data_IF_706501052408
#
_entry.id   IF_706501052408
#
_cell.length_a   1.000
_cell.length_b   1.000
_cell.length_c   1.000
_cell.angle_alpha   90.00
_cell.angle_beta   90.00
_cell.angle_gamma   90.00
#
_symmetry.space_group_name_H-M   'P 1'
#
loop_
_entity.id
_entity.type
_entity.pdbx_description
1 polymer ?
#
# COMPACT_ATOMS: atom_id res chain seq x y z
N UNK A 1 0.54 10.65 -6.13
CA UNK A 1 1.76 10.73 -4.65
C UNK A 1 0.55 10.90 -3.34
N UNK A 2 1.27 9.83 -2.44
CA UNK A 2 0.70 9.26 -1.17
C UNK A 2 0.88 10.57 -0.32
N UNK A 3 -0.32 11.45 0.43
CA UNK A 3 0.10 12.41 1.31
C UNK A 3 1.22 11.96 2.09
N UNK A 4 2.13 12.47 2.30
CA UNK A 4 2.07 12.11 3.94
C UNK A 4 1.75 12.01 5.13
N UNK A 5 1.80 11.08 5.98
CA UNK A 5 0.72 10.99 6.85
C UNK A 5 1.06 12.34 7.74
N UNK A 6 0.02 13.06 8.52
CA UNK A 6 0.27 14.20 9.21
C UNK A 6 0.24 13.64 10.88
N UNK A 7 1.17 13.24 11.20
CA UNK A 7 1.57 12.83 12.83
C UNK A 7 2.74 13.37 13.37
N UNK A 8 2.66 14.68 13.68
CA UNK A 8 3.64 15.33 14.24
C UNK A 8 3.07 16.93 14.42
N UNK A 9 3.33 17.18 16.00
CA UNK A 9 3.54 18.82 16.22
C UNK A 9 3.89 20.26 15.14
N UNK A 10 2.98 20.61 14.29
CA UNK A 10 3.86 21.92 13.64
C UNK A 10 4.55 22.94 14.63
N UNK A 11 4.79 22.84 15.90
CA UNK A 11 5.42 23.34 16.85
C UNK A 11 7.12 22.89 17.28
N UNK A 12 7.27 22.22 16.66
CA UNK A 12 9.28 21.73 16.93
C UNK A 12 9.60 22.01 15.64
N UNK A 13 9.02 22.47 14.52
CA UNK A 13 9.76 23.38 13.04
C UNK A 13 9.88 25.21 13.10
N UNK A 14 10.86 25.47 14.10
CA UNK A 14 11.27 26.75 14.10
C UNK A 14 12.60 27.48 13.65
N UNK A 15 12.27 28.25 13.13
CA UNK A 15 13.90 28.55 12.25
C UNK A 15 14.24 29.28 13.78
N UNK A 16 15.91 29.16 13.63
CA UNK A 16 16.91 29.78 14.34
C UNK A 16 16.69 31.00 14.49
N UNK A 17 16.67 31.68 13.22
CA UNK A 17 16.87 32.97 12.95
C UNK A 17 15.88 33.72 12.70
N UNK A 18 14.81 33.59 11.89
CA UNK A 18 13.76 34.52 12.20
C UNK A 18 12.79 33.94 12.75
N UNK A 19 12.84 32.65 13.31
CA UNK A 19 12.00 32.60 14.65
C UNK A 19 10.47 32.16 14.05
N UNK A 20 9.98 32.06 13.34
CA UNK A 20 8.64 31.70 12.16
C UNK A 20 8.63 30.27 12.36
N UNK A 21 7.57 29.87 12.64
CA UNK A 21 6.87 28.52 12.66
C UNK A 21 6.39 27.95 11.57
N UNK A 22 6.09 26.45 10.71
CA UNK A 22 5.65 26.03 9.82
C UNK A 22 3.95 26.63 9.92
N UNK A 23 3.47 26.56 11.49
CA UNK A 23 2.28 26.79 11.31
C UNK A 23 1.52 27.89 10.95
N UNK A 24 2.31 28.79 11.17
CA UNK A 24 2.30 30.38 10.84
C UNK A 24 2.30 31.19 9.22
N UNK A 25 2.99 30.03 8.42
CA UNK A 25 3.10 30.05 6.88
C UNK A 25 3.30 28.75 6.43
N UNK A 26 2.51 28.04 6.16
CA UNK A 26 2.58 26.36 5.44
C UNK A 26 3.48 26.32 4.25
N UNK A 27 3.05 27.58 3.26
CA UNK A 27 4.51 27.54 2.42
C UNK A 27 5.98 27.08 2.63
N UNK A 28 6.62 27.91 4.18
CA UNK A 28 7.64 28.09 3.76
C UNK A 28 8.18 26.55 4.26
N UNK A 29 9.30 26.18 3.37
CA UNK A 29 10.07 24.95 3.49
C UNK A 29 11.01 24.85 4.60
N UNK A 30 11.41 24.36 5.06
CA UNK A 30 12.46 23.74 5.79
C UNK A 30 13.76 23.04 5.21
N UNK A 31 14.80 23.99 4.61
CA UNK A 31 15.95 22.81 4.69
C UNK A 31 17.24 22.85 5.31
N UNK A 32 17.52 21.19 5.11
CA UNK A 32 18.64 20.60 5.98
C UNK A 32 19.96 20.78 5.02
N UNK A 33 21.34 20.86 5.83
CA UNK A 33 22.16 20.53 5.22
C UNK A 33 23.76 19.32 5.55
N UNK A 34 23.96 18.31 4.95
CA UNK A 34 24.06 17.11 5.25
C UNK A 34 25.40 17.28 6.37
N UNK A 35 25.90 18.57 6.78
CA UNK A 35 26.78 18.73 7.41
C UNK A 35 26.58 19.00 8.64
N UNK A 36 25.45 19.85 8.69
CA UNK A 36 25.60 20.44 10.32
C UNK A 36 24.07 19.63 10.94
N UNK A 37 23.49 19.46 9.92
CA UNK A 37 22.34 18.78 10.24
C UNK A 37 21.42 20.06 11.10
N UNK A 38 21.29 21.35 11.07
CA UNK A 38 20.12 22.06 11.40
C UNK A 38 19.21 22.57 10.47
N UNK A 39 18.25 22.80 10.74
CA UNK A 39 17.17 23.19 9.85
C UNK A 39 16.83 24.85 9.75
N UNK A 40 16.68 24.94 8.56
CA UNK A 40 16.71 26.25 8.68
C UNK A 40 15.59 26.92 7.19
N UNK A 41 14.91 28.08 7.41
CA UNK A 41 13.81 28.41 6.06
C UNK A 41 14.39 28.85 5.08
N UNK A 42 13.57 28.59 4.08
CA UNK A 42 14.27 28.39 2.51
C UNK A 42 14.27 30.00 2.79
N UNK A 43 14.00 30.98 3.10
CA UNK A 43 14.32 32.75 2.92
C UNK A 43 15.72 32.95 4.03
N UNK A 44 15.90 32.21 5.13
CA UNK A 44 17.00 32.16 5.70
C UNK A 44 18.36 32.18 5.20
N UNK A 45 17.81 30.84 4.41
CA UNK A 45 19.03 30.38 3.51
C UNK A 45 19.35 31.37 2.29
N UNK A 46 18.53 31.45 1.90
CA UNK A 46 18.89 32.61 0.68
C UNK A 46 19.17 33.60 1.19
N UNK A 47 18.66 34.36 2.39
CA UNK A 47 19.71 35.57 2.69
C UNK A 47 21.18 35.21 3.02
N UNK A 48 20.92 34.58 3.96
CA UNK A 48 22.49 34.38 4.05
C UNK A 48 23.65 33.73 3.49
N UNK A 49 23.60 33.05 2.63
CA UNK A 49 24.10 31.99 1.60
C UNK A 49 24.06 32.76 0.58
N UNK A 50 23.49 33.48 -0.15
CA UNK A 50 23.54 34.43 -1.21
C UNK A 50 25.24 35.23 -1.34
N UNK A 51 25.56 35.83 0.06
CA UNK A 51 26.54 36.38 -0.10
C UNK A 51 28.24 35.71 0.08
N UNK A 52 27.67 34.38 -0.37
CA UNK A 52 29.00 33.25 -0.90
C UNK A 52 29.01 32.28 0.55
N UNK A 53 29.90 31.73 0.21
CA UNK A 53 29.85 30.09 1.57
C UNK A 53 30.26 31.06 3.01
N UNK A 54 29.16 30.75 4.07
CA UNK A 54 29.01 31.32 5.35
C UNK A 54 29.50 30.27 6.25
N UNK A 55 29.69 30.36 7.74
CA UNK A 55 29.23 29.47 8.75
C UNK A 55 27.79 29.27 8.91
N UNK A 56 27.34 27.94 9.52
CA UNK A 56 25.91 27.64 10.28
C UNK A 56 25.79 29.06 11.18
N UNK A 57 24.68 29.70 11.46
CA UNK A 57 24.53 30.68 12.25
C UNK A 57 23.99 30.36 13.48
N UNK A 58 24.24 28.88 13.79
CA UNK A 58 23.95 28.36 15.03
C UNK A 58 24.69 28.02 16.04
N UNK A 59 24.47 28.61 17.48
CA UNK A 59 25.59 28.62 18.29
C UNK A 59 25.60 26.76 18.52
N UNK A 60 26.81 27.04 18.60
CA UNK A 60 27.87 25.36 18.43
C UNK A 60 28.11 24.76 17.33
N UNK A 61 27.69 24.93 16.20
CA UNK A 61 27.92 24.91 14.48
C UNK A 61 28.97 25.80 14.18
N UNK A 62 29.93 25.66 13.58
CA UNK A 62 31.02 26.98 12.91
C UNK A 62 31.40 26.19 11.51
N UNK A 63 30.27 24.84 10.87
CA UNK A 63 30.69 24.32 10.15
C UNK A 63 30.75 25.30 8.52
N UNK A 64 31.54 25.61 7.58
CA UNK A 64 31.31 26.47 6.10
C UNK A 64 30.03 26.08 5.22
N UNK A 65 29.07 26.47 5.14
CA UNK A 65 27.98 25.86 4.31
C UNK A 65 27.52 26.74 2.99
N UNK A 66 27.18 25.99 2.09
CA UNK A 66 27.36 26.21 0.91
C UNK A 66 25.16 26.05 0.43
N UNK A 67 25.44 26.76 -0.34
CA UNK A 67 23.48 27.48 -0.48
C UNK A 67 23.01 25.53 -1.58
N UNK A 68 23.97 25.23 -2.62
CA UNK A 68 23.62 24.07 -3.32
C UNK A 68 23.53 23.11 -2.52
N UNK A 69 24.23 22.88 -1.28
CA UNK A 69 24.36 22.06 0.16
C UNK A 69 22.81 21.94 0.40
N UNK A 70 22.55 22.66 0.21
CA UNK A 70 21.13 22.49 1.08
C UNK A 70 19.86 21.53 0.28
N UNK A 71 19.00 20.79 1.50
CA UNK A 71 18.35 19.62 0.50
C UNK A 71 16.99 19.58 1.65
N UNK A 72 15.90 19.55 1.05
CA UNK A 72 14.18 19.82 1.52
C UNK A 72 14.55 18.18 2.85
N UNK A 73 14.01 18.28 3.63
CA UNK A 73 13.94 17.28 4.71
C UNK A 73 12.66 16.29 4.65
N UNK A 74 12.67 15.27 4.31
CA UNK A 74 11.97 14.34 3.92
C UNK A 74 11.33 13.41 5.01
N UNK A 75 12.10 13.56 5.88
CA UNK A 75 11.79 13.12 7.56
C UNK A 75 12.02 14.29 8.32
N UNK A 76 11.07 13.94 9.67
CA UNK A 76 11.00 15.28 10.53
C UNK A 76 12.16 15.01 11.73
N UNK A 77 12.35 13.35 11.92
CA UNK A 77 13.60 13.47 12.57
C UNK A 77 14.95 13.50 11.89
N UNK A 78 15.95 14.23 12.32
CA UNK A 78 16.70 14.55 11.56
C UNK A 78 18.15 13.23 11.93
N UNK A 79 17.74 12.56 13.42
CA UNK A 79 17.94 11.52 13.56
C UNK A 79 18.08 10.47 12.30
N UNK A 80 17.15 10.37 11.33
CA UNK A 80 16.54 9.30 10.70
C UNK A 80 17.29 9.66 9.45
N UNK A 81 17.26 11.28 9.20
CA UNK A 81 17.98 11.58 8.29
C UNK A 81 19.40 11.33 8.09
N UNK A 82 20.24 11.40 8.70
CA UNK A 82 21.54 10.85 9.05
C UNK A 82 21.75 9.74 8.96
N UNK A 83 21.10 9.13 9.09
CA UNK A 83 20.88 7.30 9.46
C UNK A 83 20.87 7.16 7.15
N UNK A 84 19.94 7.58 7.02
CA UNK A 84 19.36 7.46 5.39
C UNK A 84 20.66 8.53 4.56
N UNK A 85 21.30 9.47 4.67
CA UNK A 85 22.14 10.15 4.20
C UNK A 85 23.26 8.88 4.35
N UNK A 86 24.02 8.67 5.60
CA UNK A 86 24.91 7.65 5.74
C UNK A 86 25.05 6.80 5.09
N UNK A 87 24.10 5.49 5.04
CA UNK A 87 23.32 4.19 4.69
C UNK A 87 23.12 4.56 3.11
N UNK A 88 22.87 5.83 2.68
CA UNK A 88 22.85 5.96 0.70
C UNK A 88 24.65 5.87 0.76
N UNK A 89 25.52 6.65 1.16
CA UNK A 89 26.46 6.83 1.16
C UNK A 89 27.54 5.69 1.39
N UNK A 90 27.04 4.58 2.35
CA UNK A 90 27.78 3.17 2.42
C UNK A 90 27.49 2.30 1.41
N UNK A 91 26.14 2.24 0.87
CA UNK A 91 25.22 1.60 0.14
C UNK A 91 26.01 1.83 -1.33
N UNK A 92 26.48 3.24 -1.68
CA UNK A 92 26.80 3.33 -3.23
C UNK A 92 28.32 2.93 -3.20
N UNK A 93 28.97 2.25 -2.19
CA UNK A 93 30.65 1.54 -2.12
C UNK A 93 29.87 0.53 -1.96
N UNK A 94 29.22 -0.35 -1.36
CA UNK A 94 29.13 -1.35 -1.07
C UNK A 94 27.68 -1.95 -1.67
N UNK A 95 28.10 -2.50 -2.85
CA UNK A 95 27.06 -2.72 -4.01
C UNK A 95 27.20 -3.93 -4.45
N UNK A 96 27.49 -4.81 -3.58
CA UNK A 96 27.85 -6.32 -4.00
C UNK A 96 26.66 -7.12 -4.03
N UNK A 97 26.04 -7.67 -5.10
CA UNK A 97 24.90 -8.54 -4.79
C UNK A 97 25.13 -9.95 -4.28
N UNK A 98 23.82 -10.84 -4.20
CA UNK A 98 23.75 -11.90 -3.47
C UNK A 98 24.79 -12.73 -4.80
N UNK A 99 24.47 -12.64 -5.65
CA UNK A 99 25.56 -13.44 -6.62
C UNK A 99 26.81 -13.19 -7.07
N UNK A 100 27.45 -12.14 -6.18
CA UNK A 100 29.32 -12.00 -6.44
C UNK A 100 28.89 -13.30 -5.08
N UNK A 101 28.80 -14.00 -4.13
CA UNK A 101 29.06 -14.49 -3.27
C UNK A 101 28.83 -15.97 -3.49
N UNK A 102 29.59 -17.32 -3.08
CA UNK A 102 29.57 -18.73 -3.21
C UNK A 102 28.08 -18.57 -2.31
N UNK A 103 28.54 -18.13 -0.69
CA UNK A 103 27.04 -18.72 0.23
C UNK A 103 26.49 -17.98 0.57
N UNK A 104 25.31 -17.97 1.21
CA UNK A 104 23.73 -17.29 1.47
C UNK A 104 24.20 -16.63 3.09
N UNK A 105 25.30 -17.84 3.96
CA UNK A 105 25.95 -17.12 4.86
C UNK A 105 26.71 -15.99 4.80
N UNK A 106 27.78 -16.28 3.73
CA UNK A 106 28.50 -15.04 3.30
C UNK A 106 28.18 -13.52 3.24
N UNK A 107 26.97 -13.76 2.45
CA UNK A 107 26.32 -12.34 2.36
C UNK A 107 25.63 -11.85 2.97
N UNK A 108 25.07 -13.30 4.28
CA UNK A 108 24.22 -12.22 5.29
C UNK A 108 25.37 -11.69 6.34
N UNK A 109 26.94 -12.10 6.55
CA UNK A 109 27.88 -11.97 7.38
C UNK A 109 28.40 -10.47 6.52
N UNK A 110 27.94 -10.15 5.42
CA UNK A 110 28.45 -9.05 4.73
C UNK A 110 27.37 -7.75 4.76
N UNK A 111 25.87 -8.30 4.70
CA UNK A 111 25.14 -7.37 4.99
C UNK A 111 25.55 -7.00 6.96
N UNK A 112 25.74 -8.16 7.72
CA UNK A 112 26.17 -7.47 8.65
C UNK A 112 27.33 -6.56 8.58
N UNK A 113 28.13 -6.79 8.58
CA UNK A 113 29.21 -6.18 8.45
C UNK A 113 29.46 -4.81 8.06
N UNK A 114 28.26 -4.68 6.87
CA UNK A 114 27.62 -3.52 6.43
C UNK A 114 26.75 -2.13 7.55
N UNK A 115 25.97 -3.29 8.21
CA UNK A 115 25.07 -2.33 9.15
C UNK A 115 25.49 -1.92 10.77
N UNK A 116 26.84 -2.77 10.88
CA UNK A 116 27.60 -2.31 11.80
C UNK A 116 28.61 -1.20 11.45
N UNK A 117 28.95 -1.07 10.12
CA UNK A 117 29.55 0.03 9.96
C UNK A 117 29.06 1.03 9.91
N UNK A 118 27.43 1.60 9.38
CA UNK A 118 26.59 1.92 9.49
C UNK A 118 26.11 2.68 10.83
N UNK A 119 26.09 1.72 11.81
CA UNK A 119 25.84 1.86 13.16
C UNK A 119 26.83 2.84 14.15
N UNK A 120 28.21 2.50 13.15
CA UNK A 120 29.20 2.86 14.16
C UNK A 120 29.54 4.87 13.40
N UNK A 121 29.69 4.97 12.57
CA UNK A 121 29.18 6.01 11.44
C UNK A 121 27.77 7.26 12.02
N UNK A 122 26.85 6.43 12.76
CA UNK A 122 25.88 7.07 12.88
C UNK A 122 26.14 7.63 14.46
N UNK A 123 26.42 6.23 15.67
CA UNK A 123 26.38 6.09 16.73
C UNK A 123 27.76 6.54 17.54
N UNK A 124 28.78 6.28 16.46
CA UNK A 124 30.17 5.91 16.93
C UNK A 124 30.28 7.34 17.13
N UNK A 125 31.52 7.87 18.71
CA UNK A 125 31.88 8.91 18.90
C UNK A 125 33.53 9.10 18.86
N UNK A 126 34.40 10.05 18.44
CA UNK A 126 35.64 10.29 18.06
C UNK A 126 36.29 8.83 17.24
N UNK A 127 36.85 7.80 17.99
CA UNK A 127 37.79 6.55 17.55
C UNK A 127 36.92 5.71 16.58
N UNK A 128 36.14 5.15 17.12
CA UNK A 128 35.13 4.52 16.56
C UNK A 128 34.63 4.91 15.05
N UNK A 129 34.54 6.04 14.63
CA UNK A 129 34.02 7.08 13.68
C UNK A 129 34.79 7.23 12.67
N UNK A 130 36.23 7.51 12.86
CA UNK A 130 37.59 7.69 12.25
C UNK A 130 37.91 5.93 11.72
N UNK A 131 38.10 5.21 12.55
CA UNK A 131 38.23 3.59 12.10
C UNK A 131 36.81 3.70 11.11
N UNK A 132 35.72 3.43 10.97
CA UNK A 132 34.45 3.36 10.17
C UNK A 132 34.87 3.78 9.13
N UNK A 133 35.38 5.33 9.37
CA UNK A 133 35.52 6.13 7.74
C UNK A 133 36.78 5.70 7.23
N UNK A 134 37.67 5.31 7.82
CA UNK A 134 39.13 4.59 7.70
C UNK A 134 38.76 3.33 6.42
N UNK A 135 38.04 2.23 7.50
CA UNK A 135 37.66 1.04 6.17
C UNK A 135 36.61 1.41 5.39
N UNK A 136 35.47 2.40 5.11
CA UNK A 136 35.01 2.76 4.24
C UNK A 136 36.17 3.23 2.94
N UNK A 137 37.02 4.47 3.64
CA UNK A 137 37.79 5.12 2.45
C UNK A 137 38.90 3.79 2.10
N UNK A 138 38.93 3.04 2.97
CA UNK A 138 40.28 1.36 2.32
C UNK A 138 39.75 0.34 1.10
N UNK A 139 37.83 0.50 1.78
CA UNK A 139 36.86 -0.65 1.00
C UNK A 139 36.81 0.01 -0.63
N UNK A 140 36.86 1.75 -0.79
CA UNK A 140 36.34 2.56 -1.66
C UNK A 140 37.47 2.68 -2.70
N UNK A 141 38.67 2.80 -1.99
CA UNK A 141 40.62 2.32 -2.58
C UNK A 141 40.27 0.93 -3.46
N UNK A 142 40.75 0.05 -2.55
CA UNK A 142 40.54 -1.30 -3.56
C UNK A 142 39.16 -1.90 -3.95
N UNK A 143 38.20 -1.75 -3.99
CA UNK A 143 37.44 -2.17 -4.97
C UNK A 143 36.71 -0.54 -5.81
N UNK A 144 37.35 0.29 -6.07
CA UNK A 144 36.99 1.27 -7.14
C UNK A 144 36.23 0.97 -8.17
N UNK A 145 37.37 -0.15 -9.48
CA UNK A 145 36.41 -0.68 -10.05
C UNK A 145 35.50 -1.45 -10.23
N UNK A 146 35.42 -2.47 -9.38
CA UNK A 146 33.98 -3.61 -9.38
C UNK A 146 32.83 -2.27 -8.97
N UNK A 147 33.33 -1.46 -8.10
CA UNK A 147 32.15 -0.50 -7.70
C UNK A 147 31.64 0.55 -8.47
N UNK A 148 32.17 0.96 -9.97
CA UNK A 148 32.13 1.79 -11.19
C UNK A 148 31.50 0.39 -12.37
N UNK A 149 31.87 -0.60 -12.37
CA UNK A 149 31.16 -1.62 -12.96
C UNK A 149 30.02 -2.11 -12.91
N UNK A 150 29.14 -2.09 -11.22
CA UNK A 150 28.16 -2.48 -10.44
C UNK A 150 27.32 -1.31 -10.76
N UNK A 151 27.67 -0.12 -10.37
CA UNK A 151 27.21 0.95 -10.43
C UNK A 151 26.40 1.18 -12.40
N UNK A 152 27.48 1.18 -13.22
CA UNK A 152 27.12 0.81 -14.44
C UNK A 152 25.70 0.15 -15.05
N UNK A 153 25.94 -1.31 -15.06
CA UNK A 153 25.26 -2.44 -14.61
C UNK A 153 23.79 -2.01 -14.04
N UNK A 154 23.41 -1.51 -12.60
CA UNK A 154 23.15 -1.03 -12.23
C UNK A 154 21.54 0.02 -12.54
N UNK A 155 22.26 1.33 -13.51
CA UNK A 155 21.87 2.09 -14.15
C UNK A 155 21.16 1.37 -15.80
N UNK A 156 21.73 0.63 -16.12
CA UNK A 156 21.43 -0.01 -17.38
C UNK A 156 20.20 -0.53 -17.08
N UNK A 157 20.09 -1.39 -15.96
CA UNK A 157 18.92 -1.95 -15.77
C UNK A 157 17.71 -1.17 -15.45
N UNK A 158 17.80 -0.11 -14.54
CA UNK A 158 17.11 1.18 -14.30
C UNK A 158 16.69 1.44 -15.59
N UNK A 159 17.15 2.07 -16.73
CA UNK A 159 17.36 2.58 -17.75
C UNK A 159 16.42 1.59 -18.47
N UNK A 160 16.52 0.55 -18.63
CA UNK A 160 15.85 -0.38 -19.48
C UNK A 160 14.38 -0.89 -18.73
N UNK A 161 14.08 -0.73 -17.62
CA UNK A 161 13.14 -0.90 -16.85
C UNK A 161 12.13 0.60 -17.43
N UNK A 162 13.08 1.79 -17.20
CA UNK A 162 12.06 2.44 -17.91
C UNK A 162 11.69 2.29 -19.27
N UNK A 163 12.66 2.25 -20.18
CA UNK A 163 11.99 2.23 -21.44
C UNK A 163 11.25 1.38 -21.70
N UNK A 164 11.06 0.08 -21.10
CA UNK A 164 9.86 -0.73 -20.96
C UNK A 164 8.56 -0.19 -20.30
N UNK A 165 8.32 1.21 -19.68
CA UNK A 165 7.34 1.29 -18.80
C UNK A 165 6.68 2.10 -19.94
N UNK A 166 7.36 2.87 -20.47
CA UNK A 166 6.93 4.37 -21.56
C UNK A 166 6.62 3.28 -22.90
N UNK A 167 7.21 2.25 -23.36
CA UNK A 167 6.99 1.39 -24.57
C UNK A 167 5.24 0.51 -24.08
N UNK A 168 5.32 0.42 -22.93
CA UNK A 168 4.24 -0.19 -22.24
C UNK A 168 2.99 0.92 -22.35
N UNK A 169 3.03 1.93 -22.14
CA UNK A 169 2.35 2.90 -21.81
C UNK A 169 2.03 3.70 -22.93
N UNK A 170 2.77 3.95 -24.27
CA UNK A 170 2.40 4.01 -25.12
C UNK A 170 1.57 3.17 -26.38
N UNK A 171 1.89 1.72 -26.18
CA UNK A 171 1.26 0.93 -26.85
C UNK A 171 -0.17 1.16 -26.08
N UNK A 172 -0.18 1.34 -24.83
CA UNK A 172 -1.78 1.11 -24.10
C UNK A 172 -2.46 2.87 -24.40
N UNK A 173 -1.96 3.80 -25.03
CA UNK A 173 -2.28 4.64 -25.40
C UNK A 173 -2.78 4.77 -27.00
N UNK A 174 -1.85 4.06 -27.63
CA UNK A 174 -2.43 3.57 -29.19
C UNK A 174 -3.61 2.39 -29.41
N UNK A 175 -3.42 1.74 -28.28
CA UNK A 175 -4.83 0.31 -28.33
C UNK A 175 -6.09 1.46 -27.94
N UNK A 176 -6.03 2.36 -26.87
CA UNK A 176 -6.70 3.40 -26.71
C UNK A 176 -7.68 4.53 -27.91
N UNK A 177 -6.29 4.82 -28.59
CA UNK A 177 -6.54 5.29 -30.08
C UNK A 177 -7.30 4.57 -30.97
N UNK A 178 -6.85 3.59 -30.95
CA UNK A 178 -7.25 2.18 -32.28
C UNK A 178 -8.99 2.30 -31.81
N UNK A 179 -9.34 1.66 -30.30
CA UNK A 179 -10.42 1.64 -30.02
C UNK A 179 -11.45 2.57 -30.32
N UNK A 180 -11.33 4.12 -30.21
CA UNK A 180 -12.24 4.96 -30.13
C UNK A 180 -12.08 5.38 -31.88
N UNK A 181 -11.06 4.84 -32.53
CA UNK A 181 -11.13 5.14 -34.37
C UNK A 181 -12.69 4.27 -34.97
N UNK A 182 -11.97 3.10 -34.29
CA UNK A 182 -12.86 2.02 -34.72
C UNK A 182 -14.62 2.23 -34.46
N UNK A 183 -14.72 2.68 -32.87
CA UNK A 183 -15.76 3.39 -32.54
C UNK A 183 -16.87 4.59 -33.49
N UNK A 184 -15.80 5.44 -33.90
CA UNK A 184 -16.11 6.52 -34.86
C UNK A 184 -16.45 5.97 -36.10
N UNK A 185 -15.79 4.99 -36.36
CA UNK A 185 -16.64 4.38 -37.71
C UNK A 185 -17.38 3.56 -38.08
N UNK A 186 -17.61 2.81 -36.93
CA UNK A 186 -18.88 2.54 -36.49
C UNK A 186 -20.15 3.37 -36.59
N UNK A 187 -19.79 4.37 -36.16
CA UNK A 187 -21.12 5.07 -35.81
C UNK A 187 -21.33 5.92 -37.34
N UNK A 188 -20.48 5.98 -37.68
CA UNK A 188 -20.11 6.63 -39.46
C UNK A 188 -20.83 5.76 -40.43
N UNK A 189 -20.52 4.33 -40.05
CA UNK A 189 -21.12 3.06 -40.72
C UNK A 189 -22.97 3.06 -40.73
N UNK A 190 -23.27 3.19 -39.18
CA UNK A 190 -24.53 2.86 -38.45
C UNK A 190 -25.18 4.29 -39.08
N UNK A 191 -24.88 5.49 -39.32
CA UNK A 191 -25.56 6.82 -39.84
C UNK A 191 -25.90 6.78 -41.18
N UNK A 192 -24.39 5.84 -42.29
CA UNK A 192 -24.42 5.67 -44.13
C UNK A 192 -25.39 4.54 -44.03
N UNK A 193 -25.75 3.83 -43.79
CA UNK A 193 -27.08 3.00 -43.44
C UNK A 193 -28.45 3.30 -43.20
N UNK A 194 -28.31 3.86 -42.01
CA UNK A 194 -29.45 4.84 -41.30
C UNK A 194 -30.24 5.83 -42.86
N UNK A 195 -29.49 6.33 -43.69
CA UNK A 195 -29.69 7.42 -44.34
C UNK A 195 -29.78 6.53 -45.88
N UNK A 196 -29.41 5.67 -46.00
CA UNK A 196 -29.67 4.96 -47.44
C UNK A 196 -31.37 4.37 -47.11
N UNK A 197 -31.72 3.90 -46.13
CA UNK A 197 -32.74 3.46 -45.98
C UNK A 197 -33.93 4.80 -45.66
N UNK A 198 -33.63 5.97 -45.36
CA UNK A 198 -34.65 7.10 -45.30
C UNK A 198 -34.68 7.46 -46.67
N UNK A 199 -33.42 7.09 -47.53
CA UNK A 199 -33.54 7.74 -49.04
C UNK A 199 -34.50 6.74 -49.90
N UNK A 200 -34.18 5.52 -49.78
CA UNK A 200 -35.25 4.34 -50.20
C UNK A 200 -36.61 4.78 -49.71
N UNK A 201 -37.26 5.19 -48.68
CA UNK A 201 -38.29 5.65 -47.93
C UNK A 201 -38.89 6.89 -48.83
N UNK A 202 -37.86 7.66 -49.03
CA UNK A 202 -38.08 8.95 -49.70
C UNK A 202 -38.31 8.93 -51.02
N UNK A 203 -37.86 8.11 -51.58
CA UNK A 203 -37.82 7.67 -52.84
C UNK A 203 -38.62 6.92 -53.55
N UNK A 204 -39.93 6.69 -52.83
CA UNK A 204 -41.45 5.91 -52.72
C UNK A 204 -40.96 4.44 -53.70
N UNK A 205 -40.06 4.00 -53.71
CA UNK A 205 -40.29 2.80 -54.94
C UNK A 205 -40.14 1.48 -54.12
N UNK A 206 -41.78 1.04 -53.20
CA UNK A 206 -41.79 0.28 -52.96
C UNK A 206 -42.52 0.13 -51.05
N UNK A 207 -43.66 -0.43 -50.69
CA UNK A 207 -44.08 -1.08 -49.71
C UNK A 207 -43.09 -1.13 -48.33
N UNK A 208 -43.53 0.27 -47.54
CA UNK A 208 -42.83 0.54 -46.51
C UNK A 208 -42.84 -0.13 -45.58
N UNK A 209 -43.37 -1.38 -45.05
CA UNK A 209 -43.23 -2.33 -44.01
C UNK A 209 -42.44 -3.21 -44.67
N UNK A 210 -42.01 -3.47 -46.04
CA UNK A 210 -41.01 -4.24 -46.39
C UNK A 210 -39.63 -4.02 -46.66
N UNK A 211 -39.96 -2.65 -47.11
CA UNK A 211 -38.22 -1.94 -46.81
C UNK A 211 -37.73 -2.15 -45.11
N UNK A 212 -38.71 -1.86 -44.46
CA UNK A 212 -38.19 -1.82 -42.98
C UNK A 212 -37.61 -2.96 -42.58
N UNK A 213 -38.30 -3.90 -42.90
CA UNK A 213 -37.94 -5.39 -42.40
C UNK A 213 -36.78 -5.95 -43.14
N UNK A 214 -36.62 -5.59 -44.62
CA UNK A 214 -35.33 -6.07 -45.03
C UNK A 214 -34.13 -5.17 -44.38
N UNK A 215 -34.24 -3.80 -44.19
CA UNK A 215 -33.38 -2.85 -43.19
C UNK A 215 -32.93 -3.13 -42.00
N UNK A 216 -33.75 -3.64 -41.14
CA UNK A 216 -34.28 -4.73 -39.76
C UNK A 216 -32.80 -5.28 -39.87
N UNK A 217 -33.42 -6.36 -41.15
CA UNK A 217 -32.62 -7.59 -41.25
C UNK A 217 -31.29 -7.49 -41.91
N UNK A 218 -30.88 -6.75 -42.20
CA UNK A 218 -29.07 -6.13 -42.86
C UNK A 218 -28.42 -5.49 -41.21
N UNK A 219 -29.21 -4.60 -40.79
CA UNK A 219 -28.95 -3.98 -39.39
C UNK A 219 -28.72 -5.06 -38.71
N UNK A 220 -29.43 -6.40 -38.28
CA UNK A 220 -28.90 -7.23 -37.58
C UNK A 220 -28.32 -8.30 -38.22
N UNK A 221 -28.00 -8.89 -39.25
CA UNK A 221 -26.76 -9.72 -39.75
C UNK A 221 -25.16 -8.54 -39.70
N UNK A 222 -25.51 -7.36 -40.02
CA UNK A 222 -23.98 -6.96 -39.36
C UNK A 222 -23.26 -6.22 -38.39
N UNK A 223 -24.84 -6.30 -37.82
CA UNK A 223 -23.86 -6.70 -36.20
C UNK A 223 -23.89 -7.72 -35.58
N UNK A 224 -24.76 -8.69 -35.79
CA UNK A 224 -24.41 -10.08 -35.58
C UNK A 224 -23.25 -10.50 -35.58
N UNK A 225 -22.66 -10.37 -37.43
CA UNK A 225 -21.06 -11.06 -38.36
C UNK A 225 -19.96 -10.35 -37.65
N UNK A 226 -20.23 -9.16 -36.87
CA UNK A 226 -19.38 -7.71 -36.61
C UNK A 226 -19.21 -8.53 -34.70
N UNK A 227 -19.74 -8.26 -34.06
CA UNK A 227 -20.03 -9.32 -32.61
C UNK A 227 -19.03 -10.08 -32.49
N UNK A 228 -19.33 -11.26 -33.33
CA UNK A 228 -18.30 -12.59 -33.56
C UNK A 228 -16.90 -12.18 -34.28
N UNK A 229 -16.76 -11.27 -34.58
CA UNK A 229 -15.31 -10.83 -35.26
C UNK A 229 -15.00 -10.44 -33.96
N UNK A 230 -15.25 -9.12 -33.54
CA UNK A 230 -15.22 -8.60 -31.93
C UNK A 230 -15.42 -9.39 -31.10
N UNK A 231 -15.95 -10.44 -30.81
CA UNK A 231 -15.46 -11.90 -29.90
C UNK A 231 -14.34 -12.61 -30.13
N UNK A 232 -13.96 -12.52 -31.40
CA UNK A 232 -12.68 -13.37 -31.44
C UNK A 232 -11.17 -12.38 -31.07
N UNK A 233 -11.64 -11.21 -31.66
CA UNK A 233 -10.49 -10.45 -30.97
C UNK A 233 -10.30 -10.07 -29.36
N UNK A 234 -11.01 -10.12 -29.04
CA UNK A 234 -11.92 -10.12 -27.51
C UNK A 234 -11.14 -11.35 -27.12
N UNK A 235 -11.54 -12.48 -27.67
CA UNK A 235 -11.57 -13.86 -27.15
C UNK A 235 -9.67 -14.11 -27.66
N UNK A 236 -9.11 -13.55 -28.68
CA UNK A 236 -7.64 -13.76 -28.45
C UNK A 236 -7.09 -12.65 -27.78
N UNK A 237 -7.84 -11.69 -27.15
CA UNK A 237 -6.82 -10.76 -26.17
C UNK A 237 -7.55 -11.45 -24.72
N UNK A 238 -8.37 -11.79 -24.08
CA UNK A 238 -9.45 -12.24 -23.38
C UNK A 238 -9.37 -14.12 -22.96
N UNK A 239 -7.71 -14.39 -23.04
CA UNK A 239 -7.42 -15.64 -23.24
C UNK A 239 -7.01 -15.96 -21.73
N UNK A 240 -8.45 -15.97 -20.96
CA UNK A 240 -8.59 -16.24 -19.46
C UNK A 240 -10.00 -16.08 -19.19
N UNK A 241 -10.17 -17.70 -19.08
CA UNK A 241 -11.68 -17.98 -19.21
C UNK A 241 -12.51 -19.10 -20.25
N UNK A 242 -12.71 -20.26 -19.59
CA UNK A 242 -13.44 -21.28 -20.35
C UNK A 242 -13.18 -21.60 -21.56
N UNK A 243 -12.21 -23.00 -21.58
CA UNK A 243 -12.76 -24.05 -22.79
C UNK A 243 -12.95 -24.93 -22.34
N UNK A 244 -14.54 -25.61 -22.22
CA UNK A 244 -15.00 -27.08 -22.37
C UNK A 244 -15.20 -27.12 -24.07
N UNK A 245 -14.48 -27.40 -24.43
CA UNK A 245 -14.57 -27.49 -26.38
C UNK A 245 -12.83 -27.77 -26.50
N UNK A 246 -12.75 -29.20 -27.48
CA UNK A 246 -11.95 -29.88 -27.60
C UNK A 246 -11.49 -29.34 -28.53
N UNK A 247 -9.67 -29.46 -28.66
CA UNK A 247 -9.15 -29.34 -29.47
C UNK A 247 -8.48 -27.73 -29.89
N UNK A 248 -6.68 -27.17 -28.85
CA UNK A 248 -5.88 -27.10 -30.07
C UNK A 248 -4.87 -26.20 -28.50
N UNK A 249 -4.33 -27.47 -28.08
CA UNK A 249 -3.28 -27.30 -27.15
C UNK A 249 -1.44 -27.03 -27.34
N UNK A 250 -1.52 -25.82 -27.06
CA UNK A 250 -0.31 -25.48 -27.74
C UNK A 250 0.79 -25.63 -26.22
N UNK A 251 1.09 -26.48 -26.31
CA UNK A 251 2.39 -26.76 -24.80
C UNK A 251 3.13 -26.39 -24.70
N UNK A 252 3.01 -25.58 -23.50
CA UNK A 252 4.48 -24.83 -22.78
C UNK A 252 4.41 -23.70 -22.61
N UNK A 253 3.25 -22.96 -22.16
CA UNK A 253 2.75 -21.38 -21.68
C UNK A 253 2.63 -21.75 -20.18
N UNK A 254 3.39 -20.87 -19.65
CA UNK A 254 3.92 -20.32 -18.37
C UNK A 254 2.32 -19.71 -17.69
N UNK A 255 1.48 -20.63 -16.86
CA UNK A 255 -0.15 -20.22 -16.46
C UNK A 255 0.23 -18.94 -15.46
N UNK A 256 0.50 -17.32 -16.16
CA UNK A 256 0.95 -16.00 -15.59
C UNK A 256 -0.77 -16.11 -14.44
N UNK A 257 0.10 -16.20 -13.08
CA UNK A 257 -1.38 -15.93 -12.43
C UNK A 257 -1.55 -14.54 -12.11
N UNK A 258 -2.88 -14.35 -12.61
CA UNK A 258 -3.40 -13.01 -12.95
C UNK A 258 -3.42 -12.14 -11.29
N UNK A 259 -2.85 -11.11 -11.58
CA UNK A 259 -2.44 -10.09 -10.33
C UNK A 259 -3.73 -10.05 -9.60
N UNK A 260 -4.29 -10.48 -8.57
CA UNK A 260 -5.70 -10.28 -7.69
C UNK A 260 -6.01 -9.25 -8.63
N UNK A 261 -7.71 -8.76 -8.62
CA UNK A 261 -8.19 -7.38 -8.79
C UNK A 261 -8.41 -7.14 -7.49
N UNK A 262 -8.15 -5.40 -7.10
CA UNK A 262 -7.78 -5.12 -6.27
C UNK A 262 -9.96 -4.90 -5.76
N UNK A 263 -10.30 -5.51 -4.39
CA UNK A 263 -11.34 -5.95 -4.06
C UNK A 263 -12.34 -4.64 -4.19
N UNK A 264 -13.38 -4.32 -4.53
CA UNK A 264 -14.41 -3.10 -4.58
C UNK A 264 -13.88 -2.79 -3.15
N UNK A 265 -14.05 -0.88 -2.74
CA UNK A 265 -13.59 -0.48 -1.81
C UNK A 265 -14.65 -1.13 -0.74
N UNK A 266 -14.37 -1.65 0.39
CA UNK A 266 -15.35 -1.94 1.45
C UNK A 266 -15.13 -1.13 2.68
N UNK A 267 -16.33 0.19 2.80
CA UNK A 267 -16.16 0.78 4.05
C UNK A 267 -15.47 0.40 5.92
N UNK A 268 -16.35 -0.86 5.55
CA UNK A 268 -16.29 -1.51 6.92
C UNK A 268 -14.95 -2.44 6.82
N UNK A 269 -14.07 -2.66 5.73
CA UNK A 269 -12.67 -2.98 5.97
C UNK A 269 -12.77 -4.76 6.03
N UNK A 270 -14.38 -5.33 6.10
CA UNK A 270 -14.09 -6.91 6.17
C UNK A 270 -14.53 -6.81 7.43
N UNK A 271 -15.03 -6.39 8.38
CA UNK A 271 -15.58 -6.08 9.52
C UNK A 271 -16.92 -6.17 9.35
N UNK A 272 -17.53 -7.75 9.79
CA UNK A 272 -18.86 -8.05 10.13
C UNK A 272 -19.31 -7.54 10.65
N UNK A 273 -20.61 -6.52 10.80
CA UNK A 273 -21.43 -6.33 12.33
C UNK A 273 -22.05 -6.86 12.43
N UNK A 274 -22.77 -8.61 11.92
CA UNK A 274 -23.48 -8.83 12.58
C UNK A 274 -22.95 -9.66 13.64
N UNK A 275 -24.03 -9.54 14.89
CA UNK A 275 -23.60 -9.94 16.23
C UNK A 275 -23.06 -11.73 15.91
N UNK A 276 -22.10 -12.20 16.26
CA UNK A 276 -21.41 -13.41 16.03
C UNK A 276 -22.01 -14.92 17.26
N UNK A 277 -22.63 -13.88 18.40
CA UNK A 277 -23.35 -14.71 19.20
C UNK A 277 -24.97 -15.14 19.46
N UNK A 278 -25.49 -14.37 18.44
CA UNK A 278 -27.09 -14.66 18.78
C UNK A 278 -27.51 -14.16 17.03
N UNK A 279 -28.26 -15.18 17.02
CA UNK A 279 -28.97 -14.63 15.40
C UNK A 279 -30.41 -14.06 16.01
N UNK A 280 -30.95 -12.68 15.35
CA UNK A 280 -32.01 -12.11 15.73
C UNK A 280 -33.26 -12.40 15.32
N UNK A 281 -34.34 -13.03 15.79
CA UNK A 281 -35.43 -13.24 15.23
C UNK A 281 -36.20 -12.26 14.86
N UNK A 282 -37.08 -11.59 13.61
CA UNK A 282 -37.50 -10.46 13.48
C UNK A 282 -38.75 -10.88 14.85
N UNK A 283 -39.79 -11.59 15.13
CA UNK A 283 -40.49 -11.59 16.45
C UNK A 283 -40.12 -12.63 17.25
N UNK A 284 -40.21 -12.50 19.00
CA UNK A 284 -39.80 -12.93 20.09
C UNK A 284 -41.30 -13.33 20.36
N UNK A 285 -41.70 -13.94 21.16
CA UNK A 285 -43.06 -13.84 22.13
C UNK A 285 -42.80 -13.33 23.61
N UNK A 286 -43.23 -11.75 23.47
CA UNK A 286 -42.70 -11.49 25.13
C UNK A 286 -43.86 -10.74 25.25
N UNK A 287 -44.52 -10.98 27.11
CA UNK A 287 -45.90 -10.44 27.21
C UNK A 287 -45.89 -8.36 27.54
N UNK A 288 -44.27 -8.15 27.31
CA UNK A 288 -44.25 -6.61 27.65
C UNK A 288 -44.51 -6.04 25.86
N UNK A 289 -43.81 -6.71 24.96
CA UNK A 289 -43.82 -5.73 23.51
C UNK A 289 -45.14 -6.41 22.68
N UNK A 290 -45.93 -7.49 23.15
CA UNK A 290 -47.21 -7.54 22.99
C UNK A 290 -48.38 -6.72 22.41
N UNK A 291 -48.52 -5.62 23.77
CA UNK A 291 -49.23 -4.20 23.52
C UNK A 291 -48.63 -3.35 22.68
N UNK A 292 -47.08 -2.92 22.50
CA UNK A 292 -46.53 -2.36 21.95
C UNK A 292 -46.80 -2.71 20.44
N UNK A 293 -46.50 -4.28 19.73
CA UNK A 293 -46.89 -4.59 18.89
C UNK A 293 -48.60 -3.90 18.25
N UNK A 294 -49.27 -4.08 18.85
CA UNK A 294 -50.86 -3.62 18.80
C UNK A 294 -50.87 -1.98 18.68
N UNK A 295 -50.35 -1.41 19.49
CA UNK A 295 -50.45 -0.08 19.82
C UNK A 295 -49.73 0.98 18.75
N UNK A 296 -50.37 1.70 17.92
CA UNK A 296 -49.56 2.02 17.19
C UNK A 296 -49.34 3.74 16.79
N UNK A 297 -49.36 4.02 18.37
CA UNK A 297 -49.52 5.39 18.89
C UNK A 297 -47.72 4.78 19.46
N UNK A 298 -46.90 3.85 20.10
CA UNK A 298 -45.82 3.45 20.51
C UNK A 298 -44.73 3.45 19.49
N UNK A 299 -45.49 3.78 17.88
CA UNK A 299 -44.42 3.92 16.65
C UNK A 299 -43.94 5.32 16.61
N UNK A 300 -44.75 6.09 17.23
CA UNK A 300 -44.63 7.59 17.38
C UNK A 300 -42.74 7.53 17.82
N UNK A 301 -41.85 7.83 17.48
CA UNK A 301 -40.38 8.33 18.25
C UNK A 301 -39.21 7.44 17.14
N UNK A 302 -39.49 6.58 16.32
CA UNK A 302 -38.54 5.71 15.79
C UNK A 302 -38.46 4.46 16.24
N UNK A 303 -38.92 4.16 17.44
CA UNK A 303 -39.22 2.72 18.22
C UNK A 303 -38.96 1.93 17.01
N UNK A 304 -38.22 0.87 17.16
CA UNK A 304 -38.43 -0.31 16.40
C UNK A 304 -37.87 -1.65 17.30
N UNK A 305 -38.84 -2.78 17.09
CA UNK A 305 -39.14 -3.77 17.89
C UNK A 305 -38.02 -4.46 17.41
N UNK A 306 -37.05 -4.41 16.57
CA UNK A 306 -35.79 -5.42 15.71
C UNK A 306 -34.48 -4.53 16.57
N UNK A 307 -34.06 -3.17 16.83
CA UNK A 307 -33.43 -2.77 17.55
C UNK A 307 -33.63 -2.59 19.29
N UNK A 308 -35.51 -2.84 20.04
CA UNK A 308 -35.31 -3.48 21.22
C UNK A 308 -34.62 -4.84 21.33
N UNK A 309 -35.29 -5.76 20.66
CA UNK A 309 -34.26 -7.23 20.93
C UNK A 309 -33.25 -7.36 20.64
N UNK A 310 -32.85 -6.52 19.77
CA UNK A 310 -31.07 -6.43 19.19
C UNK A 310 -30.60 -5.87 20.73
N UNK A 311 -30.68 -5.36 21.37
CA UNK A 311 -30.60 -4.65 22.84
C UNK A 311 -30.75 -5.56 23.86
N UNK A 312 -32.09 -6.11 23.69
CA UNK A 312 -32.44 -7.09 25.04
C UNK A 312 -31.42 -8.55 24.69
N UNK A 313 -31.12 -8.70 23.65
CA UNK A 313 -30.36 -9.69 23.40
C UNK A 313 -28.89 -9.58 23.55
N UNK A 314 -28.25 -8.38 23.16
CA UNK A 314 -26.83 -7.77 23.47
C UNK A 314 -26.94 -7.91 25.09
N UNK A 315 -27.67 -7.26 26.00
CA UNK A 315 -27.50 -6.76 27.46
C UNK A 315 -27.46 -8.76 27.75
N UNK A 316 -28.56 -9.27 27.85
CA UNK A 316 -28.49 -10.77 27.55
C UNK A 316 -27.08 -11.87 27.89
N UNK A 317 -27.06 -11.41 26.22
CA UNK A 317 -25.46 -12.39 26.02
C UNK A 317 -24.08 -11.51 25.97
N UNK A 318 -24.11 -10.49 26.23
CA UNK A 318 -23.00 -9.70 26.06
C UNK A 318 -22.03 -10.12 27.25
N UNK A 319 -22.75 -10.36 28.23
CA UNK A 319 -21.78 -10.83 29.22
C UNK A 319 -21.34 -12.24 29.51
N UNK A 320 -22.26 -13.07 29.19
CA UNK A 320 -22.17 -14.31 28.86
C UNK A 320 -21.47 -14.78 27.55
N UNK A 321 -20.24 -15.88 28.42
CA UNK A 321 -19.16 -16.37 27.76
C UNK A 321 -18.18 -15.62 27.54
N UNK A 322 -18.23 -14.42 28.52
CA UNK A 322 -16.49 -13.70 27.91
C UNK A 322 -15.63 -14.02 29.39
N UNK A 323 -15.13 -15.13 29.44
CA UNK A 323 -14.29 -15.37 30.31
C UNK A 323 -12.78 -14.47 30.54
N UNK A 324 -12.01 -13.79 31.59
CA UNK A 324 -11.76 -13.06 30.98
C UNK A 324 -10.55 -13.69 30.99
N UNK A 325 -9.90 -14.88 31.85
CA UNK A 325 -9.17 -16.09 31.44
C UNK A 325 -8.90 -16.68 30.19
N UNK A 326 -9.63 -16.20 29.34
CA UNK A 326 -9.76 -16.70 27.78
C UNK A 326 -9.24 -15.76 26.84
N UNK A 327 -9.75 -14.78 27.01
CA UNK A 327 -8.74 -13.53 26.37
C UNK A 327 -7.72 -13.06 26.14
N UNK A 328 -7.36 -13.15 27.64
CA UNK A 328 -6.04 -13.06 28.02
C UNK A 328 -4.89 -13.75 27.44
N UNK A 329 -5.40 -14.80 27.06
CA UNK A 329 -4.24 -16.02 26.47
C UNK A 329 -4.47 -15.66 24.98
N UNK A 330 -5.68 -15.06 24.19
CA UNK A 330 -5.49 -14.85 22.93
C UNK A 330 -5.24 -13.64 22.23
N UNK A 331 -4.62 -12.53 23.82
CA UNK A 331 -3.89 -11.55 23.29
C UNK A 331 -2.16 -12.15 22.98
N UNK A 332 -1.94 -11.82 21.96
CA UNK A 332 -0.81 -11.87 21.57
C UNK A 332 -0.07 -10.37 22.31
N UNK A 333 0.66 -10.86 23.48
CA UNK A 333 1.22 -9.92 24.64
C UNK A 333 2.64 -9.25 23.10
N UNK A 334 2.46 -7.99 22.72
CA UNK A 334 3.67 -6.87 22.87
C UNK A 334 4.75 -7.35 23.54
N UNK A 335 5.62 -8.28 23.28
CA UNK A 335 6.76 -8.52 24.05
C UNK A 335 7.29 -8.21 25.57
N UNK A 336 6.53 -7.79 26.95
CA UNK A 336 7.54 -7.04 27.74
C UNK A 336 8.36 -7.78 28.64
N UNK A 337 9.55 -6.96 28.62
CA UNK A 337 10.77 -7.39 28.84
C UNK A 337 10.80 -7.96 29.90
N UNK A 338 11.69 -9.26 30.24
CA UNK A 338 11.86 -10.05 31.58
C UNK A 338 12.67 -9.02 32.86
N UNK A 339 11.58 -8.71 33.48
CA UNK A 339 12.35 -8.40 35.24
C UNK A 339 11.38 -8.69 35.90
N UNK A 340 11.34 -10.10 36.83
CA UNK A 340 10.32 -10.05 38.40
C UNK A 340 9.25 -11.17 38.68
N UNK A 341 9.24 -12.09 38.38
CA UNK A 341 7.69 -12.89 38.75
C UNK A 341 8.31 -14.49 38.96
N UNK A 342 9.64 -14.88 39.77
CA UNK A 342 9.88 -15.87 40.06
C UNK A 342 8.72 -16.05 41.31
N UNK A 343 8.77 -15.55 42.32
CA UNK A 343 8.53 -15.60 43.48
C UNK A 343 6.61 -16.24 43.64
N UNK A 344 5.94 -15.82 42.37
CA UNK A 344 4.42 -15.83 42.19
C UNK A 344 4.53 -17.42 42.51
N UNK A 345 5.03 -18.36 41.29
CA UNK A 345 4.87 -19.19 40.30
C UNK A 345 5.05 -20.55 42.04
N UNK A 346 5.86 -20.49 42.59
CA UNK A 346 6.05 -21.18 43.79
C UNK A 346 5.00 -20.89 44.52
N UNK A 347 3.77 -20.40 45.00
CA UNK A 347 2.95 -20.39 45.91
C UNK A 347 1.80 -21.58 45.78
N UNK A 348 1.79 -21.70 44.08
CA UNK A 348 0.29 -22.29 43.60
C UNK A 348 0.91 -24.11 43.88
N UNK A 349 1.89 -24.16 44.14
CA UNK A 349 2.13 -25.65 43.74
C UNK A 349 1.53 -26.64 44.70
N UNK A 350 1.06 -26.35 46.13
CA UNK A 350 0.44 -27.47 47.42
C UNK A 350 -0.71 -27.49 47.56
N UNK A 351 -0.97 -28.31 46.85
CA UNK A 351 -2.62 -29.44 47.28
C UNK A 351 -2.71 -30.66 46.73
N UNK A 352 -2.43 -31.49 48.46
CA UNK A 352 -2.90 -32.88 48.22
C UNK A 352 -3.80 -33.75 47.35
N UNK A 353 -3.21 -34.54 47.24
CA UNK A 353 -3.74 -36.11 46.34
C UNK A 353 -3.78 -36.58 47.81
N UNK A 354 -5.16 -37.53 48.06
CA UNK A 354 -5.28 -38.72 48.98
C UNK A 354 -6.02 -39.33 48.21
N UNK A 355 -5.12 -40.36 48.32
CA UNK A 355 -5.29 -42.12 47.25
C UNK A 355 -6.29 -42.93 48.56
N UNK A 356 -7.18 -43.29 47.70
CA UNK A 356 -8.09 -44.54 47.87
C UNK A 356 -7.31 -45.85 47.14
N UNK A 357 -7.17 -46.75 47.48
CA UNK A 357 -6.19 -48.59 47.09
C UNK A 357 -7.24 -49.22 47.57
N UNK A 358 -7.10 -50.11 46.85
CA UNK A 358 -7.81 -51.72 46.85
C UNK A 358 -7.47 -52.01 45.67
N UNK A 359 -6.72 -53.27 45.49
CA UNK A 359 -6.88 -54.68 44.94
C UNK A 359 -5.77 -55.65 46.16
N UNK A 360 -6.60 -56.86 46.34
CA UNK A 360 -6.21 -58.26 46.35
C UNK A 360 -5.83 -58.80 47.52
N UNK A 361 -6.37 -59.60 48.74
CA UNK A 361 -6.02 -61.22 48.88
C UNK A 361 -6.30 -61.05 50.54
N UNK A 362 -7.75 -62.12 51.13
CA UNK A 362 -7.86 -63.30 50.64
C UNK A 362 -9.27 -63.40 50.36
#
# INVERSE_FOLDING_TARGET
>A
MPKPLETSDPSDDICPICKSNRYLNPSLQFLINPECYHKMCSTCVDRIFSSGPAPCPVLHCARTLRKKGFKTAFFEDLAIERECDIRRRVSEVFNRSEDDFETLLDYNNYLQDTEDLIWDLVNGKGKAKQEAEDKLRRFREANRGAIEENKAARLREVEMGRRREIEEKEMARQRRLTALREDAEEKADVEKTRKQVLDQLASGEGDAVAITQQAHKIILKKSSARRTLGERDAAINAGTGSADGEGLTIRGLKKKTAPVAEKPYDPFGGIDLTPSRYVLQDDYENQWVDGIKRDPKHMAGGYSLHDYYGRAMHDALGGLEIFIEDEVKDRHQPGSSSIGTAAAVQASTEKKQTAVKAESMI
#
